data_IF_576654461368
#
_entry.id   IF_576654461368
#
_cell.length_a   1.000
_cell.length_b   1.000
_cell.length_c   1.000
_cell.angle_alpha   90.00
_cell.angle_beta   90.00
_cell.angle_gamma   90.00
#
_symmetry.space_group_name_H-M   'P 1'
#
loop_
_entity.id
_entity.type
_entity.pdbx_description
1 polymer ?
#
# COMPACT_ATOMS: atom_id res chain seq x y z
N UNK A 1 4.21 6.48 -3.89
CA UNK A 1 4.82 5.75 -3.35
C UNK A 1 5.47 4.63 -4.63
N UNK A 2 6.46 4.61 -4.75
CA UNK A 2 7.19 3.27 -5.65
C UNK A 2 6.77 1.84 -5.69
N UNK A 3 6.87 1.24 -6.29
CA UNK A 3 6.66 -0.31 -6.53
C UNK A 3 7.78 -0.85 -5.68
N UNK A 4 8.84 -0.14 -5.48
CA UNK A 4 9.96 -0.75 -4.57
C UNK A 4 9.52 -0.67 -3.32
N UNK A 5 9.05 0.17 -2.58
CA UNK A 5 8.68 1.22 -1.98
C UNK A 5 7.54 0.33 -1.18
N UNK A 6 6.75 -0.36 -1.69
CA UNK A 6 5.58 -0.87 -1.73
C UNK A 6 6.09 -2.38 -0.48
N UNK A 7 5.56 -2.69 1.01
CA UNK A 7 5.96 -3.93 1.61
C UNK A 7 5.41 -5.20 1.39
N UNK A 8 4.05 -5.19 0.75
CA UNK A 8 3.62 -5.90 0.73
C UNK A 8 4.04 -6.75 -0.77
N UNK A 9 3.61 -8.28 -0.91
CA UNK A 9 3.74 -9.03 -1.93
C UNK A 9 2.74 -9.00 -3.08
N UNK A 10 1.98 -8.33 -2.67
CA UNK A 10 0.79 -7.63 -3.70
C UNK A 10 -0.04 -6.76 -3.81
N UNK A 11 -0.06 -5.46 -4.64
CA UNK A 11 -0.91 -4.43 -4.65
C UNK A 11 -2.04 -4.23 -5.29
N UNK A 12 -3.26 -4.38 -4.57
CA UNK A 12 -4.66 -4.52 -4.35
C UNK A 12 -5.10 -2.98 -4.64
N UNK A 13 -5.81 -3.13 -5.71
CA UNK A 13 -6.16 -1.63 -6.53
C UNK A 13 -7.85 -2.25 -6.45
N UNK A 14 -8.79 -1.07 -5.89
CA UNK A 14 -9.93 -1.58 -5.78
C UNK A 14 -10.68 -0.25 -6.71
N UNK A 15 -11.38 -0.13 -7.67
CA UNK A 15 -12.68 0.69 -8.22
C UNK A 15 -13.99 0.75 -7.10
N UNK A 16 -14.04 2.19 -6.53
CA UNK A 16 -14.82 2.60 -5.85
C UNK A 16 -16.00 2.75 -6.46
N UNK A 17 -16.09 3.06 -7.54
CA UNK A 17 -17.66 2.78 -8.46
C UNK A 17 -18.52 1.32 -8.67
N UNK A 18 -17.71 0.32 -9.11
CA UNK A 18 -18.27 -0.76 -9.59
C UNK A 18 -17.20 -1.93 -8.40
N UNK A 19 -16.59 -1.36 -7.92
CA UNK A 19 -16.17 -2.74 -6.46
C UNK A 19 -15.40 -3.92 -6.74
N UNK A 20 -14.84 -3.52 -8.13
CA UNK A 20 -13.89 -4.64 -8.65
C UNK A 20 -12.55 -4.36 -7.99
N UNK A 21 -11.80 -5.37 -7.58
CA UNK A 21 -10.39 -5.50 -6.46
C UNK A 21 -10.16 -6.38 -7.90
N UNK A 22 -8.51 -5.95 -8.17
CA UNK A 22 -7.64 -6.86 -8.74
C UNK A 22 -6.16 -6.61 -7.82
N UNK A 23 -5.74 -7.88 -7.58
CA UNK A 23 -4.49 -8.16 -6.74
C UNK A 23 -3.59 -8.39 -8.20
N UNK A 24 -2.89 -7.67 -7.67
CA UNK A 24 -1.36 -7.36 -8.93
C UNK A 24 -0.19 -8.05 -8.02
N UNK A 25 0.86 -8.70 -8.13
CA UNK A 25 2.27 -9.12 -7.49
C UNK A 25 2.91 -8.33 -7.87
N UNK A 26 3.93 -7.41 -6.68
CA UNK A 26 4.84 -6.40 -6.89
C UNK A 26 6.24 -6.73 -8.09
N UNK A 27 6.18 -8.07 -7.79
CA UNK A 27 7.21 -8.43 -8.46
C UNK A 27 6.93 -8.32 -9.99
N UNK A 28 5.85 -8.68 -10.59
CA UNK A 28 5.12 -8.53 -12.42
C UNK A 28 4.59 -7.02 -12.23
N UNK A 29 4.83 -6.28 -11.30
CA UNK A 29 4.63 -5.05 -11.65
C UNK A 29 5.78 -4.27 -11.87
N UNK A 30 6.92 -4.80 -10.84
CA UNK A 30 8.45 -4.30 -10.90
C UNK A 30 8.85 -4.49 -11.86
N UNK A 31 8.42 -5.96 -12.68
CA UNK A 31 9.17 -6.35 -14.02
C UNK A 31 8.29 -5.61 -15.21
N UNK A 32 7.27 -5.23 -15.17
CA UNK A 32 6.09 -4.22 -16.57
C UNK A 32 6.66 -2.95 -16.55
N UNK A 33 6.86 -1.86 -15.31
CA UNK A 33 6.20 -0.76 -14.90
C UNK A 33 8.06 -0.70 -14.53
N UNK A 34 8.89 -1.50 -13.79
CA UNK A 34 9.94 -0.81 -13.42
C UNK A 34 10.09 -0.59 -11.83
N UNK A 35 11.21 -0.61 -11.22
CA UNK A 35 11.04 -0.90 -9.45
C UNK A 35 10.63 0.69 -8.88
N UNK A 36 10.65 1.63 -9.88
CA UNK A 36 10.86 3.13 -10.00
C UNK A 36 9.52 3.34 -9.53
N UNK A 37 8.90 2.73 -10.77
CA UNK A 37 7.62 3.26 -11.02
C UNK A 37 6.47 3.49 -10.40
N UNK A 38 6.02 5.14 -9.61
CA UNK A 38 5.02 5.08 -8.98
C UNK A 38 3.34 4.72 -8.81
N UNK A 39 3.06 4.02 -7.89
CA UNK A 39 2.22 3.13 -7.77
C UNK A 39 0.39 3.97 -8.06
N UNK A 40 0.42 4.97 -7.88
CA UNK A 40 -0.59 5.63 -8.64
C UNK A 40 -0.69 6.00 -9.82
N UNK A 41 0.63 6.26 -10.55
CA UNK A 41 0.31 6.40 -11.84
C UNK A 41 -0.08 4.78 -12.65
N UNK A 42 0.70 3.57 -11.93
CA UNK A 42 0.03 2.29 -12.36
C UNK A 42 -1.51 2.15 -12.20
N UNK A 43 -2.03 2.24 -11.07
CA UNK A 43 -3.29 3.01 -10.60
C UNK A 43 -4.11 3.44 -11.63
N UNK A 44 -3.58 4.29 -12.49
CA UNK A 44 -4.51 5.47 -13.52
C UNK A 44 -4.28 4.72 -14.45
N UNK A 45 -3.09 3.94 -14.95
CA UNK A 45 -3.09 3.66 -16.26
C UNK A 45 -3.92 1.79 -16.38
N UNK A 46 -4.00 0.90 -15.05
CA UNK A 46 -4.78 -0.27 -15.27
C UNK A 46 -6.09 -0.25 -14.81
N UNK A 47 -6.12 1.49 -14.95
CA UNK A 47 -7.93 1.72 -14.68
C UNK A 47 -8.32 2.86 -15.83
N UNK A 48 -7.21 3.25 -16.92
CA UNK A 48 -7.67 3.92 -17.68
C UNK A 48 -8.63 3.26 -18.48
N UNK A 49 -8.69 1.91 -19.17
CA UNK A 49 -9.58 1.48 -20.16
C UNK A 49 -11.11 1.15 -19.07
N UNK A 50 -11.45 1.62 -17.93
CA UNK A 50 -12.23 1.30 -17.17
C UNK A 50 -13.43 2.70 -17.50
N UNK A 51 -14.41 2.15 -18.69
CA UNK A 51 -15.47 3.03 -19.20
C UNK A 51 -16.03 3.61 -18.05
N UNK A 52 -15.78 5.05 -18.22
CA UNK A 52 -16.59 5.89 -17.62
C UNK A 52 -17.45 6.56 -18.42
N UNK A 53 -19.23 6.49 -17.58
CA UNK A 53 -19.83 7.60 -18.10
C UNK A 53 -19.13 8.99 -18.84
N UNK A 54 -19.16 9.07 -20.02
CA UNK A 54 -18.36 10.28 -20.51
C UNK A 54 -18.14 11.15 -20.19
N UNK A 55 -17.33 12.01 -18.82
CA UNK A 55 -16.65 13.15 -18.85
C UNK A 55 -16.63 12.53 -17.01
N UNK A 56 -16.63 11.20 -16.48
CA UNK A 56 -16.27 10.41 -15.44
C UNK A 56 -14.32 10.32 -15.23
N UNK A 57 -13.42 10.70 -14.48
CA UNK A 57 -12.82 10.04 -13.83
C UNK A 57 -12.98 8.52 -13.00
N UNK A 58 -12.00 7.72 -13.37
CA UNK A 58 -11.57 6.25 -12.92
C UNK A 58 -11.40 6.75 -11.18
N UNK A 59 -12.31 6.32 -10.40
CA UNK A 59 -12.47 6.40 -9.00
C UNK A 59 -11.41 5.34 -8.68
N UNK A 60 -10.54 4.74 -8.13
CA UNK A 60 -9.68 3.95 -7.36
C UNK A 60 -9.03 4.49 -6.91
N UNK A 61 -8.80 2.80 -5.79
CA UNK A 61 -7.64 3.55 -4.33
C UNK A 61 -6.86 1.86 -4.38
N UNK A 62 -5.82 2.25 -3.99
CA UNK A 62 -4.96 0.89 -3.04
C UNK A 62 -5.71 0.51 -1.96
N UNK A 63 -5.99 -0.45 -1.95
CA UNK A 63 -7.07 -1.39 -1.08
C UNK A 63 -6.19 -1.35 0.35
N UNK A 64 -4.83 -1.33 0.50
CA UNK A 64 -4.04 -1.28 1.82
C UNK A 64 -3.19 -0.52 1.49
N UNK A 65 -3.34 0.74 1.41
CA UNK A 65 -2.64 2.22 1.74
C UNK A 65 -2.32 2.46 2.71
N UNK A 66 -3.56 1.95 3.69
CA UNK A 66 -3.78 2.77 5.29
C UNK A 66 -2.80 1.28 5.82
N UNK A 67 -3.19 0.33 5.08
CA UNK A 67 -2.22 -0.90 6.31
C UNK A 67 -0.89 -0.98 5.88
N UNK A 68 -0.22 -0.08 4.64
CA UNK A 68 1.33 -0.23 4.35
C UNK A 68 1.35 0.99 4.94
N UNK A 69 0.37 2.37 5.71
CA UNK A 69 1.14 3.31 6.18
C UNK A 69 0.82 3.21 8.06
N UNK A 70 0.28 2.20 8.30
CA UNK A 70 0.40 1.44 9.43
C UNK A 70 1.46 0.73 9.79
N UNK A 71 2.27 -0.31 8.59
CA UNK A 71 3.42 -0.86 8.80
C UNK A 71 4.28 -0.38 8.66
N UNK A 72 4.76 0.79 7.60
CA UNK A 72 5.68 1.93 7.87
C UNK A 72 5.77 3.01 8.74
N UNK A 73 4.80 3.60 9.36
CA UNK A 73 4.70 4.39 10.43
C UNK A 73 5.45 4.24 12.00
N UNK A 74 6.60 4.78 12.00
CA UNK A 74 7.29 4.39 13.48
C UNK A 74 6.36 4.52 15.01
N UNK A 75 5.60 5.76 15.02
CA UNK A 75 5.14 5.99 15.46
C UNK A 75 3.76 5.33 15.75
N UNK A 76 3.05 4.43 16.66
CA UNK A 76 1.72 4.07 16.33
C UNK A 76 0.72 4.83 16.62
N UNK A 77 1.25 5.98 17.15
CA UNK A 77 -0.06 7.26 17.51
C UNK A 77 -0.06 7.98 16.66
N UNK A 78 0.09 8.02 15.34
CA UNK A 78 0.42 8.75 13.98
C UNK A 78 -0.15 7.24 12.70
N UNK A 79 -0.12 6.58 13.19
CA UNK A 79 -1.43 5.87 12.36
C UNK A 79 -2.64 6.31 12.40
N UNK A 80 -2.95 6.00 11.00
CA UNK A 80 -3.98 7.05 10.72
C UNK A 80 -5.35 5.94 10.61
N UNK A 81 -5.42 5.01 10.74
CA UNK A 81 -6.28 3.59 11.20
C UNK A 81 -5.70 2.88 12.20
N UNK A 82 -5.90 3.65 13.95
CA UNK A 82 -5.24 2.37 15.04
C UNK A 82 -5.83 0.80 14.85
N UNK A 83 -7.18 0.63 14.04
CA UNK A 83 -7.58 -0.77 14.50
C UNK A 83 -6.91 -1.84 13.14
N UNK A 84 -6.07 -1.33 12.29
CA UNK A 84 -4.80 -1.81 11.91
C UNK A 84 -3.13 -2.28 12.66
N UNK A 85 -3.64 -1.44 13.90
CA UNK A 85 -2.33 -2.02 14.27
C UNK A 85 -1.99 -3.16 14.54
N UNK A 86 -2.81 -4.26 14.75
CA UNK A 86 -2.68 -5.37 15.23
C UNK A 86 -1.79 -6.58 13.65
N UNK A 87 -2.57 -6.41 12.63
CA UNK A 87 -2.03 -6.78 11.30
C UNK A 87 -0.57 -6.22 10.57
N UNK A 88 -1.15 -4.70 11.31
CA UNK A 88 0.82 -3.84 11.21
C UNK A 88 1.97 -4.40 11.48
N UNK A 89 1.85 -5.12 13.00
CA UNK A 89 2.87 -5.83 14.01
C UNK A 89 3.11 -6.91 13.04
N UNK A 90 2.38 -7.78 12.96
CA UNK A 90 2.52 -9.03 12.13
C UNK A 90 3.58 -8.80 10.89
N UNK A 91 2.82 -7.87 10.10
CA UNK A 91 4.03 -7.43 8.46
C UNK A 91 4.84 -7.52 8.79
N UNK A 92 5.34 -6.07 10.09
CA UNK A 92 6.44 -5.49 10.70
C UNK A 92 7.41 -7.05 10.86
N UNK A 93 6.85 -7.65 11.79
CA UNK A 93 7.71 -9.32 11.91
C UNK A 93 8.14 -9.93 10.74
N UNK A 94 7.33 -9.96 9.97
CA UNK A 94 7.16 -11.11 8.96
C UNK A 94 8.19 -10.17 7.64
N UNK A 95 8.10 -8.93 7.52
CA UNK A 95 9.25 -8.03 7.06
C UNK A 95 10.33 -7.79 7.60
N UNK A 96 10.58 -8.02 8.77
CA UNK A 96 12.25 -7.79 9.37
C UNK A 96 12.33 -6.31 9.82
N UNK A 97 11.08 -5.65 10.08
CA UNK A 97 11.18 -4.09 10.22
C UNK A 97 11.18 -3.90 11.94
N UNK A 98 12.05 -3.47 12.39
CA UNK A 98 12.04 -3.22 13.95
C UNK A 98 10.48 -2.57 14.13
N UNK A 99 10.15 -3.11 15.26
CA UNK A 99 9.10 -2.84 16.26
C UNK A 99 9.31 -1.74 16.76
N UNK A 100 8.37 -0.92 17.30
CA UNK A 100 8.98 0.35 17.80
C UNK A 100 9.24 0.45 19.35
N UNK A 101 9.03 -0.63 19.86
CA UNK A 101 9.32 -0.93 21.09
C UNK A 101 10.70 -1.31 21.64
N UNK A 102 11.49 -1.02 20.68
CA UNK A 102 12.69 -0.93 20.95
C UNK A 102 13.84 -0.05 21.21
N UNK A 103 13.35 1.30 22.02
CA UNK A 103 14.03 2.11 21.62
C UNK A 103 13.98 2.95 22.91
N UNK A 104 13.59 2.32 24.04
CA UNK A 104 13.61 2.75 25.37
C UNK A 104 14.28 1.98 26.29
N UNK A 105 15.82 1.89 26.66
CA UNK A 105 16.39 1.67 27.15
C UNK A 105 18.17 1.72 26.59
N UNK A 106 18.94 2.59 26.49
CA UNK A 106 20.01 3.54 26.71
C UNK A 106 19.98 4.95 26.95
N UNK A 107 19.71 5.31 28.40
CA UNK A 107 20.47 6.42 28.87
C UNK A 107 20.60 6.33 30.43
N UNK A 108 21.70 5.64 30.82
CA UNK A 108 22.02 5.49 32.48
C UNK A 108 22.75 7.11 32.82
#
# INVERSE_FOLDING_TARGET
MKVSDWPLPEVRIVCTKCGLESALPREALAVVFGEDADLFTIRAEMTAGCVPTKNEVCQSKLADALLVQAILEPDEAKVVDPSLLPAAREWRETLGLASPESEESEAA
#
